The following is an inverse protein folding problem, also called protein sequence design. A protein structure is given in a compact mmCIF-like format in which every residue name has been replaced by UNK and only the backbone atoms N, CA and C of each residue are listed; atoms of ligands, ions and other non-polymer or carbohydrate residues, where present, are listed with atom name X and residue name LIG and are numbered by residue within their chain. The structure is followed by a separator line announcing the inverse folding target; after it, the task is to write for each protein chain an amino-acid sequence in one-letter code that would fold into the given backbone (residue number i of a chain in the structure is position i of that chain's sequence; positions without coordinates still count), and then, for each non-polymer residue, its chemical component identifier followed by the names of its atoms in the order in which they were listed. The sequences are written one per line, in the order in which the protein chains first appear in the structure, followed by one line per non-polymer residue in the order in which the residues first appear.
data_IF_370059232609
#
_entry.id   IF_370059232609
#
_cell.length_a   1.000
_cell.length_b   1.000
_cell.length_c   1.000
_cell.angle_alpha   90.00
_cell.angle_beta   90.00
_cell.angle_gamma   90.00
#
_symmetry.space_group_name_H-M   'P 1'
#
loop_
_entity.id
_entity.type
_entity.pdbx_description
1 polymer ?
#
# COMPACT_ATOMS: atom_id res chain seq x y z
N UNK A 1 10.62 -9.57 12.75
CA UNK A 1 11.23 -9.00 13.54
C UNK A 1 10.72 -7.42 13.43
N UNK A 2 10.56 -6.79 12.37
CA UNK A 2 10.38 -5.32 12.82
C UNK A 2 9.16 -5.01 12.99
N UNK A 3 7.85 -6.02 12.59
CA UNK A 3 6.66 -5.80 13.15
C UNK A 3 6.28 -5.71 14.70
N UNK A 4 7.12 -6.34 15.40
CA UNK A 4 7.17 -6.75 16.89
C UNK A 4 7.39 -5.13 16.99
N UNK A 5 9.02 -4.68 16.98
CA UNK A 5 9.26 -3.62 16.78
C UNK A 5 7.96 -2.35 16.81
N UNK A 6 7.54 -2.18 15.65
CA UNK A 6 6.61 -1.20 15.57
C UNK A 6 5.36 -1.49 16.22
N UNK A 7 5.50 -2.39 16.64
CA UNK A 7 3.92 -2.42 17.76
C UNK A 7 4.67 -2.34 19.36
N UNK A 8 5.61 -1.81 19.43
CA UNK A 8 5.98 -1.40 20.68
C UNK A 8 6.82 -2.86 21.83
N UNK A 9 7.04 -4.10 20.94
CA UNK A 9 7.19 -5.15 21.50
C UNK A 9 8.84 -5.47 20.95
N UNK A 10 9.08 -6.47 22.23
CA UNK A 10 10.66 -7.16 21.83
C UNK A 10 10.12 -8.55 20.98
N UNK A 11 11.11 -9.20 20.44
CA UNK A 11 11.28 -10.65 19.35
C UNK A 11 11.89 -11.35 19.87
N UNK A 12 11.54 -12.32 20.82
CA UNK A 12 12.74 -13.54 21.11
C UNK A 12 12.38 -14.49 20.25
N UNK A 13 13.13 -15.20 19.49
CA UNK A 13 13.40 -16.13 18.52
C UNK A 13 13.97 -17.55 19.17
N UNK A 14 12.75 -18.30 19.94
CA UNK A 14 13.71 -19.94 20.27
C UNK A 14 13.77 -20.85 19.38
N UNK A 15 14.67 -21.18 19.51
CA UNK A 15 15.68 -22.53 19.07
C UNK A 15 15.86 -23.88 19.89
N UNK A 16 15.59 -24.70 18.80
CA UNK A 16 15.24 -26.44 19.18
C UNK A 16 16.88 -27.16 19.26
N UNK A 17 17.30 -27.73 19.86
CA UNK A 17 18.63 -28.34 19.53
C UNK A 17 18.25 -29.42 19.37
N UNK A 18 19.09 -30.64 19.32
CA UNK A 18 19.29 -31.96 19.15
C UNK A 18 19.05 -32.53 20.05
N UNK A 19 18.85 -33.78 20.49
CA UNK A 19 18.83 -34.60 21.31
C UNK A 19 20.61 -34.48 22.01
N UNK A 20 21.47 -34.58 21.09
CA UNK A 20 22.48 -34.58 21.27
C UNK A 20 22.93 -32.76 21.48
N UNK A 21 22.48 -32.00 21.84
CA UNK A 21 22.56 -30.85 22.05
C UNK A 21 23.28 -30.07 20.90
N UNK A 22 23.32 -30.46 19.63
CA UNK A 22 23.70 -30.14 18.40
C UNK A 22 22.78 -28.95 17.68
N UNK A 23 22.79 -27.96 17.29
CA UNK A 23 21.71 -26.85 16.58
C UNK A 23 22.01 -27.63 14.93
N UNK A 24 20.64 -28.07 14.42
CA UNK A 24 20.59 -28.34 13.40
C UNK A 24 20.84 -27.20 11.91
N UNK A 25 21.87 -27.73 10.94
CA UNK A 25 22.54 -27.02 9.94
C UNK A 25 21.72 -25.78 9.45
N UNK A 26 20.28 -26.01 9.07
CA UNK A 26 19.47 -25.33 8.84
C UNK A 26 18.77 -23.77 9.71
N UNK A 27 18.89 -24.12 11.00
CA UNK A 27 18.90 -23.08 12.18
C UNK A 27 20.04 -22.42 12.27
N UNK A 28 21.32 -22.71 12.63
CA UNK A 28 22.55 -21.73 12.24
C UNK A 28 22.43 -21.50 10.86
N UNK A 29 22.49 -21.74 9.29
CA UNK A 29 22.56 -20.81 8.04
C UNK A 29 21.33 -19.50 8.41
N UNK A 30 19.64 -19.98 9.05
CA UNK A 30 18.80 -18.84 9.35
C UNK A 30 19.46 -17.92 10.12
N UNK A 31 20.05 -18.15 11.43
CA UNK A 31 20.08 -17.30 12.05
C UNK A 31 21.61 -16.66 11.99
N UNK A 32 22.31 -17.07 11.06
CA UNK A 32 23.78 -16.12 10.72
C UNK A 32 22.81 -15.14 9.37
N UNK A 33 22.18 -15.27 8.84
CA UNK A 33 21.25 -14.91 7.24
C UNK A 33 20.72 -13.85 8.27
N UNK A 34 19.96 -13.72 9.25
CA UNK A 34 19.76 -12.62 10.17
C UNK A 34 20.40 -12.00 11.00
N UNK A 35 21.14 -12.77 11.46
CA UNK A 35 22.57 -12.03 12.47
C UNK A 35 22.82 -11.01 11.25
N UNK A 36 23.59 -11.17 9.89
CA UNK A 36 24.16 -10.31 8.99
C UNK A 36 23.57 -9.46 8.43
N UNK A 37 22.06 -9.50 8.22
CA UNK A 37 20.89 -8.09 7.74
C UNK A 37 21.03 -7.18 8.86
N UNK A 38 20.75 -7.80 10.49
CA UNK A 38 20.90 -6.82 11.19
C UNK A 38 22.05 -6.14 11.43
N UNK A 39 22.99 -6.78 11.38
CA UNK A 39 24.60 -6.22 11.73
C UNK A 39 24.56 -5.15 10.72
N UNK A 40 23.84 -4.79 9.55
CA UNK A 40 24.31 -4.25 8.21
C UNK A 40 22.91 -2.97 8.64
N UNK A 41 22.33 -3.36 9.47
CA UNK A 41 21.25 -2.31 9.60
C UNK A 41 20.88 -1.93 10.77
N UNK A 42 22.02 -2.08 11.89
CA UNK A 42 21.50 -2.26 12.86
C UNK A 42 20.72 -0.93 13.71
N UNK A 43 20.92 0.18 13.16
CA UNK A 43 20.73 1.13 13.45
C UNK A 43 19.24 1.76 13.56
N UNK A 44 18.66 0.76 12.76
CA UNK A 44 16.59 0.33 12.64
C UNK A 44 16.54 -0.64 13.23
N UNK A 45 17.20 -0.87 14.01
CA UNK A 45 16.70 -2.27 14.98
C UNK A 45 16.79 -2.27 16.59
N UNK A 46 18.12 -1.27 16.54
CA UNK A 46 18.20 -1.24 18.17
C UNK A 46 18.25 0.17 18.47
N UNK A 47 17.49 0.41 19.99
CA UNK A 47 16.64 1.89 20.52
C UNK A 47 16.23 2.49 19.48
N UNK A 48 15.16 1.35 18.52
CA UNK A 48 13.76 2.10 17.91
C UNK A 48 12.70 1.94 18.44
N UNK A 49 11.56 2.77 18.08
CA UNK A 49 10.76 2.51 18.27
C UNK A 49 9.27 2.67 17.69
N UNK A 50 7.98 2.35 18.22
CA UNK A 50 6.64 2.92 16.86
C UNK A 50 6.57 4.13 16.45
N UNK A 51 6.61 4.24 15.34
CA UNK A 51 5.82 5.75 14.64
C UNK A 51 4.51 5.61 14.14
N UNK A 52 4.07 7.25 13.96
CA UNK A 52 2.75 7.51 14.19
C UNK A 52 2.03 7.02 12.69
N UNK A 53 2.88 6.13 11.72
CA UNK A 53 2.04 5.73 10.61
C UNK A 53 1.55 4.17 10.59
N UNK A 54 0.66 4.12 9.97
CA UNK A 54 -0.17 3.33 9.82
C UNK A 54 0.52 1.53 9.24
N UNK A 55 -0.22 0.37 9.95
CA UNK A 55 0.66 -0.58 9.22
C UNK A 55 0.35 -0.67 8.05
N UNK A 56 -1.13 -0.34 7.34
CA UNK A 56 -1.35 -0.06 5.65
C UNK A 56 -0.78 0.95 5.09
N UNK A 57 -0.18 1.73 5.45
CA UNK A 57 0.21 3.07 5.25
C UNK A 57 1.54 3.15 4.38
N UNK A 58 2.07 1.82 3.63
CA UNK A 58 3.58 1.41 2.95
C UNK A 58 3.23 0.32 2.24
N UNK A 59 2.87 0.00 1.31
CA UNK A 59 3.42 -1.03 0.73
C UNK A 59 4.78 -2.01 0.31
N UNK A 60 5.83 -1.42 0.56
CA UNK A 60 7.31 -1.94 0.88
C UNK A 60 7.39 -2.33 2.07
N UNK A 61 6.92 -1.50 2.94
CA UNK A 61 7.64 -2.21 4.47
C UNK A 61 6.49 -1.31 5.67
N UNK A 62 7.61 -1.23 6.08
CA UNK A 62 7.33 -0.70 7.59
C UNK A 62 8.03 0.45 8.13
N UNK A 63 8.14 1.26 9.34
CA UNK A 63 8.38 2.29 9.77
C UNK A 63 8.65 2.41 11.24
N UNK A 64 9.95 3.04 11.65
CA UNK A 64 10.50 3.08 13.04
C UNK A 64 11.00 4.33 13.34
N UNK A 65 11.38 4.67 14.52
CA UNK A 65 11.93 5.96 14.89
C UNK A 65 12.56 5.71 16.09
N UNK A 66 13.57 6.72 16.23
CA UNK A 66 14.40 7.07 17.05
C UNK A 66 14.55 8.41 17.29
N UNK A 67 13.93 9.42 18.15
CA UNK A 67 14.31 10.76 18.92
C UNK A 67 15.59 10.96 19.88
N UNK A 68 16.09 11.95 18.62
CA UNK A 68 17.12 12.56 19.67
C UNK A 68 17.42 13.98 19.46
N UNK A 69 16.79 14.35 20.89
CA UNK A 69 16.45 15.78 21.54
C UNK A 69 15.10 16.73 20.57
N UNK A 70 15.57 17.72 19.81
CA UNK A 70 14.97 18.47 19.13
C UNK A 70 14.21 17.56 17.24
N UNK A 71 15.01 16.72 16.75
CA UNK A 71 14.86 15.89 15.55
C UNK A 71 14.53 14.43 15.64
N UNK A 72 13.90 13.75 14.86
CA UNK A 72 13.90 12.77 15.03
C UNK A 72 14.06 11.90 13.47
N UNK A 73 15.08 10.85 13.83
CA UNK A 73 15.49 9.77 12.68
C UNK A 73 14.14 8.95 12.89
N UNK A 74 13.32 8.60 11.55
CA UNK A 74 12.99 7.17 10.54
C UNK A 74 14.10 6.41 9.98
N UNK A 75 13.19 5.59 10.61
CA UNK A 75 14.10 4.14 9.82
C UNK A 75 12.95 3.32 8.65
N UNK A 76 13.11 3.67 7.31
CA UNK A 76 12.52 3.17 6.59
C UNK A 76 13.03 1.36 6.69
N UNK A 77 12.00 0.55 6.52
CA UNK A 77 12.43 -1.43 6.65
C UNK A 77 11.82 -1.22 5.36
N UNK A 78 12.41 -1.38 4.55
CA UNK A 78 12.22 -2.10 2.63
C UNK A 78 12.13 -3.26 2.74
N UNK A 79 11.03 -3.89 2.90
CA UNK A 79 11.23 -5.27 2.32
C UNK A 79 11.23 -5.52 1.20
N UNK A 80 10.51 -5.22 -0.01
CA UNK A 80 10.00 -4.77 -1.43
C UNK A 80 10.19 -3.85 -1.72
N UNK A 81 11.59 -3.83 -1.89
CA UNK A 81 12.90 -3.13 -2.73
C UNK A 81 12.10 -2.77 -4.10
N UNK A 82 12.24 -1.44 -4.16
CA UNK A 82 11.16 -1.01 -5.50
C UNK A 82 12.21 -0.91 -6.83
N UNK A 83 11.85 -1.70 -8.10
CA UNK A 83 12.52 -2.20 -9.06
C UNK A 83 13.20 -0.85 -9.82
N UNK A 84 12.55 0.48 -9.53
CA UNK A 84 12.54 1.80 -10.25
C UNK A 84 13.98 2.41 -9.07
N UNK A 85 14.29 1.98 -7.69
CA UNK A 85 14.80 2.32 -6.77
C UNK A 85 14.37 3.23 -5.94
N UNK A 86 12.63 3.44 -6.25
CA UNK A 86 12.20 4.98 -5.90
C UNK A 86 11.21 4.87 -4.81
N UNK A 87 11.43 5.02 -3.87
CA UNK A 87 10.64 4.14 -2.16
C UNK A 87 10.13 5.78 -2.08
N UNK A 88 8.78 5.15 -1.78
CA UNK A 88 7.55 6.42 -1.94
C UNK A 88 6.94 5.79 -0.67
N UNK A 89 6.96 7.12 0.23
CA UNK A 89 6.73 7.66 1.61
C UNK A 89 5.37 8.03 1.78
N UNK A 90 4.60 7.45 2.09
CA UNK A 90 3.17 8.16 1.85
C UNK A 90 2.72 8.72 2.83
N UNK A 91 2.28 9.95 3.67
CA UNK A 91 1.73 10.68 4.59
C UNK A 91 2.55 11.26 5.58
N UNK A 92 4.03 11.68 5.51
CA UNK A 92 4.87 11.90 6.06
C UNK A 92 4.92 13.66 6.02
N UNK A 93 4.23 14.17 7.12
CA UNK A 93 3.82 15.60 7.43
C UNK A 93 5.27 16.54 7.76
N UNK A 94 6.45 16.12 8.71
CA UNK A 94 7.44 16.53 8.65
C UNK A 94 8.52 16.98 7.05
N UNK A 95 8.93 18.20 7.91
CA UNK A 95 10.05 18.23 6.66
C UNK A 95 10.91 17.22 7.05
N UNK A 96 11.87 16.75 5.61
CA UNK A 96 12.42 15.51 5.43
C UNK A 96 14.40 16.53 6.00
N UNK A 97 14.97 16.40 6.42
CA UNK A 97 16.66 16.73 6.57
C UNK A 97 17.54 16.47 5.72
N UNK A 98 17.19 14.89 5.48
CA UNK A 98 18.74 14.19 5.65
C UNK A 98 18.13 12.77 5.44
N UNK A 99 18.47 12.31 4.16
CA UNK A 99 18.26 10.91 3.98
C UNK A 99 19.73 9.82 3.39
N UNK A 100 20.07 9.01 4.05
CA UNK A 100 21.23 7.83 3.96
C UNK A 100 20.40 6.46 3.95
N UNK A 101 21.66 5.23 3.50
CA UNK A 101 21.48 3.71 3.51
C UNK A 101 22.48 3.32 4.70
N UNK A 102 22.33 3.37 5.55
CA UNK A 102 23.24 2.91 6.79
C UNK A 102 24.24 1.76 6.22
N UNK A 103 23.74 0.65 5.39
CA UNK A 103 24.65 -0.43 5.14
C UNK A 103 25.55 -0.30 3.87
N UNK A 104 25.45 0.87 3.45
CA UNK A 104 26.43 1.23 2.20
C UNK A 104 27.26 2.48 3.02
N UNK A 105 27.22 2.76 3.97
CA UNK A 105 28.56 3.15 4.71
C UNK A 105 28.08 4.95 4.81
N UNK A 106 26.17 4.69 5.34
CA UNK A 106 25.72 5.78 5.92
C UNK A 106 26.17 6.64 4.14
N UNK A 107 25.81 6.07 3.07
CA UNK A 107 25.46 6.99 1.23
C UNK A 107 24.49 7.47 1.53
N UNK A 108 24.91 9.08 1.56
CA UNK A 108 23.49 9.94 1.09
C UNK A 108 23.19 10.08 0.10
N UNK A 109 21.87 10.15 0.25
CA UNK A 109 20.33 9.87 -1.30
C UNK A 109 20.03 11.03 -1.20
N UNK A 110 19.27 11.13 -2.56
CA UNK A 110 18.69 12.03 -2.30
C UNK A 110 16.82 12.22 -2.72
N UNK A 111 16.49 12.92 -2.40
CA UNK A 111 15.00 12.96 -2.23
C UNK A 111 14.30 13.88 -2.50
N UNK A 112 12.85 14.00 -2.70
CA UNK A 112 11.61 15.15 -3.18
C UNK A 112 10.72 15.00 -2.73
N UNK A 113 10.41 15.51 -1.76
CA UNK A 113 9.00 16.33 -0.76
C UNK A 113 8.09 17.19 -1.71
N UNK A 114 6.67 16.31 -1.64
CA UNK A 114 5.48 16.91 -2.36
C UNK A 114 4.87 16.71 -1.17
N UNK A 115 4.43 17.92 -0.40
CA UNK A 115 3.26 17.35 0.77
C UNK A 115 3.38 15.99 1.82
N UNK A 116 2.54 15.35 1.47
CA UNK A 116 2.86 14.15 2.05
C UNK A 116 3.27 12.96 1.22
N UNK A 117 3.54 13.10 0.33
CA UNK A 117 4.65 12.82 -0.56
C UNK A 117 5.86 12.86 -0.80
N UNK A 118 6.72 12.10 -0.16
CA UNK A 118 8.14 11.42 -0.03
C UNK A 118 8.84 10.65 -1.35
N UNK A 119 9.37 10.91 -2.07
CA UNK A 119 10.27 9.86 -3.11
C UNK A 119 11.49 9.80 -2.62
N UNK A 120 12.43 8.77 -2.40
CA UNK A 120 13.68 8.57 -1.73
C UNK A 120 14.49 8.03 -2.88
N UNK A 121 15.10 8.14 -3.15
CA UNK A 121 16.16 7.70 -4.34
C UNK A 121 17.22 6.48 -3.89
N UNK A 122 16.83 5.48 -3.88
CA UNK A 122 17.84 4.10 -3.54
C UNK A 122 18.78 3.44 -4.67
N UNK A 123 19.59 2.66 -4.77
CA UNK A 123 19.91 2.00 -5.61
C UNK A 123 18.82 1.18 -6.24
N UNK A 124 19.18 1.00 -7.56
CA UNK A 124 18.49 -0.18 -8.37
C UNK A 124 17.92 -1.47 -8.00
N UNK A 125 19.25 -2.19 -7.20
CA UNK A 125 19.00 -3.48 -6.25
C UNK A 125 18.89 -3.05 -4.77
N UNK A 126 18.29 -4.30 -4.30
CA UNK A 126 18.19 -3.47 -2.49
C UNK A 126 19.79 -3.96 -2.18
N UNK A 127 20.12 -3.13 -0.98
CA UNK A 127 21.64 -2.73 -0.40
C UNK A 127 21.30 -4.19 0.23
N UNK A 128 20.50 -4.45 0.87
CA UNK A 128 20.49 -5.74 1.90
C UNK A 128 19.38 -7.01 1.57
N UNK A 129 19.33 -7.69 1.29
CA UNK A 129 17.89 -8.97 1.23
C UNK A 129 17.09 -8.83 2.46
N UNK A 130 15.99 -9.34 2.35
CA UNK A 130 14.92 -9.49 3.24
C UNK A 130 14.23 -8.00 4.00
N UNK A 131 15.20 -7.34 3.96
CA UNK A 131 14.93 -5.86 4.85
C UNK A 131 16.39 -4.88 4.54
N UNK A 132 16.23 -3.63 3.40
CA UNK A 132 17.01 -2.45 3.55
C UNK A 132 16.34 -1.98 4.51
N UNK A 133 17.46 -0.57 4.67
CA UNK A 133 17.38 0.40 5.88
C UNK A 133 17.34 1.35 5.39
N UNK A 134 16.62 2.37 5.50
CA UNK A 134 17.00 3.94 4.80
C UNK A 134 16.86 4.63 6.20
N UNK A 135 17.63 5.81 6.17
CA UNK A 135 17.78 6.21 7.50
C UNK A 135 17.11 7.86 6.95
N UNK A 136 15.78 8.10 7.68
CA UNK A 136 15.59 9.27 7.61
C UNK A 136 15.51 10.58 8.72
N UNK A 137 16.79 11.97 8.33
CA UNK A 137 16.83 12.73 9.64
C UNK A 137 15.17 13.80 9.47
N UNK A 138 14.40 13.74 10.41
CA UNK A 138 13.02 15.11 10.22
C UNK A 138 12.94 16.05 11.15
N UNK A 139 12.49 17.35 10.79
CA UNK A 139 12.29 18.00 11.75
C UNK A 139 11.15 18.00 13.07
N UNK A 140 11.65 17.76 14.53
CA UNK A 140 10.59 17.95 15.62
C UNK A 140 10.25 16.21 15.61
N UNK A 141 8.94 16.32 16.14
CA UNK A 141 8.45 14.82 16.60
C UNK A 141 7.61 14.76 15.19
N UNK A 142 7.55 13.40 15.17
CA UNK A 142 6.82 12.51 13.94
C UNK A 142 5.09 12.41 13.82
N UNK A 143 5.16 13.40 12.71
CA UNK A 143 3.41 12.69 12.35
C UNK A 143 3.36 12.79 11.49
N UNK A 144 2.07 11.70 10.86
CA UNK A 144 1.77 10.99 9.75
C UNK A 144 0.25 11.56 9.75
N UNK A 145 0.12 11.38 8.22
CA UNK A 145 -1.81 11.39 7.86
C UNK A 145 -1.45 10.04 7.32
N UNK A 146 -2.65 9.32 7.82
CA UNK A 146 -2.89 7.81 7.45
C UNK A 146 -4.50 7.89 7.00
N UNK A 147 -4.91 6.68 6.39
CA UNK A 147 -6.12 6.45 6.37
C UNK A 147 -6.69 7.12 4.80
N UNK A 148 -5.44 6.92 3.97
CA UNK A 148 -5.50 7.62 1.89
C UNK A 148 -4.40 6.17 1.51
N UNK A 149 -5.47 5.87 0.12
CA UNK A 149 -3.98 5.28 -0.28
C UNK A 149 -3.07 6.49 -0.98
N UNK A 150 -1.91 5.65 -1.21
CA UNK A 150 -0.73 6.41 -1.35
C UNK A 150 -0.47 5.76 -2.59
N UNK A 151 0.62 6.61 -3.05
CA UNK A 151 2.09 5.97 -4.27
C UNK A 151 2.49 4.45 -3.84
N UNK A 152 1.91 3.61 -4.68
CA UNK A 152 2.57 2.03 -4.46
C UNK A 152 4.16 2.20 -5.15
N UNK A 153 4.73 0.88 -4.92
CA UNK A 153 6.21 0.85 -5.17
C UNK A 153 6.41 0.65 -6.92
N UNK A 154 5.61 0.71 -7.40
CA UNK A 154 5.60 0.34 -9.38
C UNK A 154 5.34 1.55 -9.91
N UNK A 155 4.71 3.01 -8.60
CA UNK A 155 4.03 4.02 -9.35
C UNK A 155 2.57 3.99 -9.56
N UNK A 156 1.90 4.83 -9.73
CA UNK A 156 0.73 5.43 -9.30
C UNK A 156 -0.23 4.91 -7.82
N UNK A 157 -1.31 5.01 -7.71
CA UNK A 157 -2.17 4.87 -6.17
C UNK A 157 -3.32 3.89 -6.88
N UNK A 158 -2.79 2.73 -6.41
CA UNK A 158 -3.96 1.55 -5.89
C UNK A 158 -4.87 1.60 -4.71
N UNK A 159 -6.16 1.92 -5.44
CA UNK A 159 -7.74 1.62 -4.32
C UNK A 159 -8.13 0.51 -4.38
N UNK A 160 -7.46 -0.44 -3.52
CA UNK A 160 -7.97 -1.76 -3.73
C UNK A 160 -9.12 -1.85 -2.51
N UNK A 161 -10.12 -2.94 -2.59
CA UNK A 161 -11.11 -3.27 -1.61
C UNK A 161 -10.71 -3.04 -0.25
N UNK A 162 -9.78 -3.66 -0.02
CA UNK A 162 -9.69 -3.30 1.55
C UNK A 162 -9.52 -2.11 2.34
N UNK A 163 -9.15 -1.38 1.45
CA UNK A 163 -8.76 0.25 1.94
C UNK A 163 -10.42 1.27 1.53
N UNK A 164 -11.09 0.64 1.29
CA UNK A 164 -12.89 1.26 1.13
C UNK A 164 -14.08 1.26 2.35
N UNK A 165 -14.27 2.55 2.03
CA UNK A 165 -15.06 2.72 3.09
C UNK A 165 -16.71 2.06 2.37
N UNK A 166 -17.45 1.75 2.63
CA UNK A 166 -18.39 0.52 2.12
C UNK A 166 -19.53 1.20 3.15
N UNK A 167 -20.78 1.58 1.85
CA UNK A 167 -22.05 2.31 2.58
C UNK A 167 -22.83 1.40 1.30
N UNK A 168 -24.58 1.53 2.20
CA UNK A 168 -25.43 0.97 1.03
C UNK A 168 -25.59 -0.35 1.03
N UNK A 169 -24.97 -1.18 1.73
CA UNK A 169 -25.31 -2.95 1.74
C UNK A 169 -24.36 -3.39 0.96
N UNK A 170 -23.24 -2.87 0.00
CA UNK A 170 -22.22 -3.10 -0.33
C UNK A 170 -21.17 -4.22 1.18
N UNK A 171 -20.43 -5.12 0.46
CA UNK A 171 -20.08 -5.95 1.67
C UNK A 171 -18.34 -6.50 0.49
N UNK A 172 -17.79 -6.65 1.73
CA UNK A 172 -16.25 -7.62 1.01
C UNK A 172 -16.67 -9.24 0.79
N UNK A 173 -16.19 -9.88 0.16
CA UNK A 173 -16.51 -10.98 -0.34
C UNK A 173 -15.27 -11.61 -0.72
N UNK A 174 -14.40 -12.55 -0.06
CA UNK A 174 -13.52 -13.20 -0.03
C UNK A 174 -13.09 -14.19 -1.16
N UNK A 175 -12.43 -14.07 -1.57
CA UNK A 175 -12.11 -15.59 -2.84
C UNK A 175 -12.60 -16.34 -2.15
N UNK A 176 -13.21 -17.68 -3.90
CA UNK A 176 -13.67 -19.03 -3.33
C UNK A 176 -12.74 -19.35 -4.35
N UNK A 177 -12.26 -20.72 -4.47
CA UNK A 177 -12.12 -21.37 -4.99
C UNK A 177 -13.00 -21.55 -5.77
N UNK A 178 -12.77 -21.26 -7.62
CA UNK A 178 -13.77 -20.98 -8.90
C UNK A 178 -13.09 -22.00 -9.68
N UNK A 179 -12.12 -22.70 -9.78
CA UNK A 179 -11.57 -24.11 -10.17
C UNK A 179 -11.45 -24.80 -10.26
N UNK A 180 -11.75 -25.36 -8.86
CA UNK A 180 -11.95 -27.12 -7.88
C UNK A 180 -10.51 -27.41 -7.88
N UNK A 181 -9.19 -26.90 -8.57
CA UNK A 181 -8.03 -26.84 -8.14
C UNK A 181 -6.99 -25.88 -7.65
N UNK A 182 -7.83 -25.29 -6.72
CA UNK A 182 -6.94 -24.19 -5.52
C UNK A 182 -6.80 -23.25 -6.02
N UNK A 183 -7.40 -22.72 -7.07
CA UNK A 183 -7.18 -21.01 -7.63
C UNK A 183 -8.57 -20.25 -6.68
N UNK A 184 -7.71 -19.58 -5.97
CA UNK A 184 -8.72 -18.63 -5.10
C UNK A 184 -8.73 -17.67 -5.58
N UNK A 185 -10.43 -16.81 -6.02
CA UNK A 185 -10.45 -15.64 -6.84
C UNK A 185 -10.02 -14.83 -5.92
N UNK A 186 -9.75 -13.45 -6.46
CA UNK A 186 -9.51 -12.03 -5.57
C UNK A 186 -10.39 -11.90 -5.17
N UNK A 187 -10.40 -11.39 -3.49
CA UNK A 187 -11.52 -10.80 -2.59
C UNK A 187 -11.93 -9.40 -3.93
N UNK A 188 -13.77 -9.32 -3.35
CA UNK A 188 -13.94 -8.34 -4.31
C UNK A 188 -15.47 -7.35 -3.34
N UNK A 189 -15.58 -6.35 -3.54
CA UNK A 189 -16.74 -6.05 -2.94
C UNK A 189 -17.45 -6.25 -4.11
N UNK A 190 -18.72 -6.69 -3.58
CA UNK A 190 -20.08 -7.09 -3.46
C UNK A 190 -21.46 -6.67 -3.17
N UNK A 191 -22.50 -7.32 -3.47
CA UNK A 191 -23.74 -6.88 -3.00
C UNK A 191 -24.17 -5.63 -3.43
N UNK A 192 -23.85 -5.25 -4.98
CA UNK A 192 -24.12 -3.73 -5.32
C UNK A 192 -25.57 -3.50 -5.90
N UNK A 193 -26.51 -4.00 -5.04
CA UNK A 193 -27.70 -3.93 -5.00
C UNK A 193 -28.92 -3.14 -5.55
N UNK A 194 -28.01 -1.98 -4.69
CA UNK A 194 -28.99 -0.85 -4.72
C UNK A 194 -28.36 0.32 -5.37
N UNK A 195 -28.95 1.61 -5.66
CA UNK A 195 -28.99 2.95 -5.66
C UNK A 195 -27.83 3.65 -4.67
N UNK A 196 -28.35 3.08 -3.28
CA UNK A 196 -27.88 3.71 -2.32
C UNK A 196 -26.03 3.02 -2.17
N UNK A 197 -25.88 1.72 -2.53
CA UNK A 197 -24.46 1.12 -2.81
C UNK A 197 -23.44 2.06 -3.40
N UNK A 198 -22.50 2.42 -2.15
CA UNK A 198 -21.58 3.29 -2.18
C UNK A 198 -19.93 2.71 -1.79
N UNK A 199 -18.92 2.65 -2.49
CA UNK A 199 -17.48 2.48 -2.27
C UNK A 199 -16.85 3.63 -2.48
N UNK A 200 -16.24 3.93 -1.33
CA UNK A 200 -15.28 5.35 -1.15
C UNK A 200 -13.45 5.13 -0.64
N UNK A 201 -12.96 6.04 -1.51
CA UNK A 201 -11.45 5.61 -0.86
C UNK A 201 -11.09 7.31 -0.75
N UNK A 202 -9.79 7.43 0.25
CA UNK A 202 -9.45 8.94 0.01
C UNK A 202 -7.96 8.60 -0.75
N UNK A 203 -7.53 9.92 -1.72
CA UNK A 203 -5.80 9.41 -2.36
C UNK A 203 -5.32 11.01 -2.09
N UNK A 204 -4.41 11.20 -1.88
CA UNK A 204 -3.59 12.10 -1.67
C UNK A 204 -2.81 12.54 -3.06
N UNK A 205 -3.03 13.76 -4.02
CA UNK A 205 -2.65 14.37 -4.90
C UNK A 205 -1.68 15.68 -4.30
N UNK A 206 -0.25 15.46 -5.08
CA UNK A 206 0.89 16.19 -4.40
C UNK A 206 0.37 17.82 -5.50
N UNK A 207 0.08 17.55 -6.75
CA UNK A 207 0.12 19.12 -7.06
C UNK A 207 -1.40 18.54 -8.17
N UNK A 208 -1.26 20.09 -8.72
CA UNK A 208 -2.17 19.90 -10.18
C UNK A 208 -1.91 18.98 -11.35
N UNK A 209 -2.66 17.93 -11.50
CA UNK A 209 -2.36 16.66 -12.35
C UNK A 209 -4.09 16.17 -13.20
N UNK A 210 -3.49 16.14 -14.62
CA UNK A 210 -4.61 14.83 -15.02
C UNK A 210 -3.83 13.58 -15.02
N UNK A 211 -4.83 12.48 -14.25
CA UNK A 211 -4.37 11.20 -14.38
C UNK A 211 -5.37 9.86 -14.89
N UNK A 212 -4.68 9.11 -15.62
CA UNK A 212 -5.33 8.11 -16.43
C UNK A 212 -6.42 7.25 -14.98
N UNK A 213 -7.49 6.92 -15.37
CA UNK A 213 -8.04 6.12 -14.02
C UNK A 213 -8.70 4.41 -14.60
N UNK A 214 -8.32 4.18 -14.23
CA UNK A 214 -8.39 2.15 -14.57
C UNK A 214 -9.60 1.80 -13.13
N UNK A 215 -10.29 0.95 -13.75
CA UNK A 215 -10.25 -0.03 -12.80
C UNK A 215 -11.17 -1.14 -13.20
N UNK A 216 -10.86 -2.34 -11.81
CA UNK A 216 -10.64 -3.59 -12.29
C UNK A 216 -12.20 -4.18 -11.22
N UNK A 217 -13.04 -4.87 -12.28
CA UNK A 217 -13.99 -5.69 -11.59
C UNK A 217 -14.14 -7.33 -12.29
N UNK A 218 -15.39 -8.17 -11.34
CA UNK A 218 -15.96 -9.17 -12.60
C UNK A 218 -17.30 -8.68 -12.91
N UNK A 219 -18.13 -9.54 -13.90
CA UNK A 219 -19.25 -8.81 -13.92
C UNK A 219 -19.60 -10.41 -15.20
N UNK A 220 -20.80 -10.67 -15.09
CA UNK A 220 -21.66 -11.35 -15.92
C UNK A 220 -22.10 -10.84 -17.14
N UNK A 221 -22.83 -11.69 -17.98
CA UNK A 221 -23.63 -11.08 -19.45
C UNK A 221 -24.84 -10.26 -18.95
N UNK A 222 -25.76 -11.19 -17.64
CA UNK A 222 -26.99 -10.19 -17.20
C UNK A 222 -26.85 -9.32 -16.71
N UNK A 223 -25.63 -9.07 -16.04
CA UNK A 223 -25.71 -7.61 -15.06
C UNK A 223 -25.05 -5.93 -16.57
N UNK A 224 -24.38 -6.95 -17.20
CA UNK A 224 -23.94 -6.01 -18.53
C UNK A 224 -24.86 -4.60 -18.81
N UNK A 225 -23.98 -3.45 -19.17
CA UNK A 225 -24.66 -2.41 -19.79
C UNK A 225 -25.42 -1.29 -18.74
N UNK A 226 -25.31 -1.92 -17.41
CA UNK A 226 -25.81 -1.21 -16.21
C UNK A 226 -24.69 -0.09 -15.80
N UNK A 227 -25.55 1.13 -15.86
CA UNK A 227 -24.56 2.41 -15.43
C UNK A 227 -23.98 2.62 -13.96
N UNK A 228 -23.66 3.02 -14.05
CA UNK A 228 -22.38 3.45 -12.49
C UNK A 228 -21.08 4.89 -12.76
N UNK A 229 -21.60 5.64 -11.99
CA UNK A 229 -20.83 6.76 -11.85
C UNK A 229 -19.46 6.30 -10.68
N UNK A 230 -17.90 7.12 -11.75
CA UNK A 230 -17.12 7.37 -10.67
C UNK A 230 -16.72 8.76 -10.31
N UNK A 231 -17.28 9.02 -9.37
CA UNK A 231 -16.98 10.44 -8.73
C UNK A 231 -15.88 10.60 -7.82
N UNK A 232 -15.08 11.37 -8.14
CA UNK A 232 -14.22 12.81 -7.27
C UNK A 232 -14.42 14.20 -6.77
N UNK A 233 -14.71 13.40 -5.53
CA UNK A 233 -15.68 14.82 -4.87
C UNK A 233 -15.09 16.49 -5.00
N UNK A 234 -15.06 17.42 -5.47
CA UNK A 234 -14.38 18.85 -6.08
C UNK A 234 -13.89 18.54 -7.25
N UNK A 235 -14.15 17.56 -7.90
CA UNK A 235 -13.04 17.37 -9.41
C UNK A 235 -13.82 16.88 -10.60
N UNK A 236 -15.04 15.86 -10.57
CA UNK A 236 -15.64 15.70 -11.57
C UNK A 236 -16.16 14.37 -10.95
N UNK A 237 -17.06 13.87 -12.54
CA UNK A 237 -17.78 12.71 -12.61
C UNK A 237 -17.97 11.52 -13.90
N UNK A 238 -17.21 10.38 -13.70
CA UNK A 238 -17.65 9.41 -15.01
C UNK A 238 -18.44 8.60 -15.05
N UNK A 239 -19.16 8.86 -15.83
CA UNK A 239 -20.21 7.43 -16.34
C UNK A 239 -19.73 6.51 -16.76
N UNK A 240 -19.70 5.55 -16.59
CA UNK A 240 -19.41 4.36 -17.50
C UNK A 240 -20.72 3.47 -17.41
N UNK A 241 -20.40 2.04 -18.65
CA UNK A 241 -21.34 1.00 -17.78
C UNK A 241 -20.73 -0.80 -18.14
N UNK A 242 -21.18 -1.12 -17.19
CA UNK A 242 -21.08 -2.22 -16.96
C UNK A 242 -20.32 -3.24 -18.31
N UNK A 243 -19.29 -3.99 -18.26
CA UNK A 243 -18.94 -5.30 -19.49
C UNK A 243 -18.97 -6.38 -18.70
N UNK A 244 -19.15 -6.96 -19.38
CA UNK A 244 -19.48 -8.68 -19.38
C UNK A 244 -17.35 -9.42 -19.14
N UNK A 245 -17.28 -9.99 -18.04
CA UNK A 245 -16.05 -10.51 -18.91
C UNK A 245 -16.28 -12.05 -19.20
N UNK A 246 -16.04 -13.11 -20.57
CA UNK A 246 -15.97 -14.10 -20.73
C UNK A 246 -16.38 -15.34 -19.62
N UNK A 247 -15.93 -15.17 -18.73
CA UNK A 247 -15.99 -16.11 -17.13
C UNK A 247 -17.02 -15.15 -16.20
N UNK A 248 -17.70 -14.29 -16.61
CA UNK A 248 -18.61 -13.58 -15.43
C UNK A 248 -17.92 -13.13 -14.36
N UNK A 249 -18.26 -13.54 -12.99
CA UNK A 249 -17.56 -13.32 -11.84
C UNK A 249 -16.97 -13.91 -11.53
N UNK A 250 -16.27 -14.92 -11.91
CA UNK A 250 -15.19 -15.82 -11.79
C UNK A 250 -13.63 -14.97 -12.02
N UNK A 251 -13.67 -14.02 -13.14
CA UNK A 251 -12.60 -13.62 -13.39
C UNK A 251 -13.04 -12.33 -13.62
N UNK A 252 -11.99 -11.36 -13.16
CA UNK A 252 -11.54 -9.87 -13.08
C UNK A 252 -11.01 -9.46 -14.60
N UNK A 253 -11.88 -8.13 -14.47
CA UNK A 253 -11.14 -7.58 -16.13
C UNK A 253 -10.91 -5.84 -15.71
N UNK A 254 -9.40 -5.58 -15.92
CA UNK A 254 -9.27 -3.76 -15.87
C UNK A 254 -10.31 -3.04 -17.29
N UNK A 255 -10.75 -2.15 -16.82
CA UNK A 255 -11.03 -1.72 -18.01
C UNK A 255 -11.24 0.10 -17.69
N UNK A 256 -10.71 0.65 -18.79
CA UNK A 256 -10.09 2.09 -19.05
C UNK A 256 -10.86 2.82 -18.45
N UNK A 257 -11.19 3.93 -17.67
CA UNK A 257 -12.35 4.90 -17.62
C UNK A 257 -12.16 6.05 -18.41
N UNK A 258 -10.95 6.95 -18.12
CA UNK A 258 -10.52 7.76 -18.85
C UNK A 258 -9.69 8.58 -18.02
N UNK A 259 -9.45 9.74 -18.43
CA UNK A 259 -8.67 10.73 -17.45
C UNK A 259 -9.69 11.17 -16.66
N UNK A 260 -8.78 11.97 -15.26
CA UNK A 260 -9.56 12.43 -14.38
C UNK A 260 -8.83 13.48 -14.05
N UNK A 261 -9.16 14.77 -13.78
CA UNK A 261 -8.14 16.42 -13.68
C UNK A 261 -8.38 16.80 -11.82
N UNK A 262 -7.45 16.73 -11.50
CA UNK A 262 -7.19 17.25 -9.97
C UNK A 262 -6.41 18.46 -10.10
N UNK A 263 -7.34 19.34 -9.77
CA UNK A 263 -6.91 20.98 -10.19
C UNK A 263 -5.82 21.27 -8.98
N UNK A 264 -6.00 20.93 -7.89
CA UNK A 264 -5.12 21.19 -6.41
C UNK A 264 -4.34 20.40 -5.51
N UNK A 265 -3.01 20.77 -5.20
CA UNK A 265 -2.48 19.50 -3.88
C UNK A 265 -3.87 19.35 -3.17
N UNK A 266 -4.00 18.24 -2.64
CA UNK A 266 -5.01 17.53 -1.51
C UNK A 266 -5.40 16.76 -1.59
N UNK A 267 -6.07 16.12 -0.62
CA UNK A 267 -6.76 14.53 -0.45
C UNK A 267 -8.19 14.51 -1.16
N UNK A 268 -8.16 13.72 -2.10
CA UNK A 268 -9.76 13.28 -2.40
C UNK A 268 -10.27 12.50 -2.34
N UNK A 269 -11.63 12.33 -2.17
CA UNK A 269 -12.37 11.16 -2.22
C UNK A 269 -12.88 10.79 -2.97
N UNK A 270 -12.75 9.80 -3.93
CA UNK A 270 -13.31 9.05 -4.78
C UNK A 270 -14.02 7.91 -4.54
N UNK A 271 -15.53 8.12 -5.72
CA UNK A 271 -16.55 6.91 -4.94
C UNK A 271 -16.96 6.56 -6.15
N UNK A 272 -17.36 5.40 -6.17
CA UNK A 272 -18.16 4.10 -7.22
C UNK A 272 -19.63 4.32 -6.43
N UNK A 273 -20.58 4.23 -7.73
CA UNK A 273 -21.65 3.76 -7.14
C UNK A 273 -23.02 3.60 -8.22
N UNK A 274 -23.94 2.65 -8.39
CA UNK A 274 -24.60 2.27 -9.30
C UNK A 274 -25.19 4.59 -9.85
N UNK A 275 -25.30 3.94 -11.09
CA UNK A 275 -25.90 5.20 -11.79
C UNK A 275 -27.49 5.41 -11.80
N UNK A 276 -28.09 4.14 -11.23
CA UNK A 276 -29.52 4.10 -11.26
C UNK A 276 -29.85 2.70 -10.40
N UNK A 277 -31.09 2.26 -9.84
CA UNK A 277 -31.40 1.02 -9.26
C UNK A 277 -30.79 -0.03 -10.33
N UNK A 278 -30.23 -1.11 -9.75
CA UNK A 278 -29.66 -2.21 -10.24
C UNK A 278 -30.67 -3.24 -10.23
N UNK A 279 -30.86 -3.84 -11.64
CA UNK A 279 -31.78 -4.83 -11.98
C UNK A 279 -30.98 -6.07 -11.99
N UNK A 280 -29.86 -6.19 -11.68
CA UNK A 280 -29.10 -7.56 -11.22
C UNK A 280 -27.51 -7.03 -10.46
N UNK A 281 -26.80 -7.74 -9.70
CA UNK A 281 -25.73 -7.09 -9.18
C UNK A 281 -24.67 -6.24 -9.95
N UNK A 282 -24.29 -5.32 -9.72
CA UNK A 282 -23.74 -4.27 -10.57
C UNK A 282 -22.13 -4.97 -10.97
N UNK A 283 -21.40 -5.07 -10.33
CA UNK A 283 -20.13 -5.88 -10.93
C UNK A 283 -19.50 -6.46 -9.28
N UNK A 284 -18.56 -7.56 -9.29
CA UNK A 284 -17.22 -7.68 -8.02
C UNK A 284 -16.08 -6.67 -8.41
N UNK A 285 -16.15 -5.69 -7.31
CA UNK A 285 -14.84 -4.53 -7.94
C UNK A 285 -14.20 -5.25 -7.02
N UNK A 286 -13.09 -4.92 -7.26
CA UNK A 286 -11.49 -5.45 -6.97
C UNK A 286 -10.71 -4.33 -6.25
N UNK A 287 -10.45 -3.25 -7.18
CA UNK A 287 -9.73 -2.16 -7.02
C UNK A 287 -10.06 -1.06 -8.40
N UNK A 288 -10.08 0.26 -8.35
CA UNK A 288 -9.60 1.22 -9.19
C UNK A 288 -7.56 1.24 -9.23
N UNK A 289 -7.38 2.27 -9.95
CA UNK A 289 -6.22 2.87 -10.04
C UNK A 289 -5.79 3.98 -10.83
N UNK A 290 -5.19 4.71 -10.54
CA UNK A 290 -4.98 5.92 -10.81
C UNK A 290 -3.38 6.12 -11.45
N UNK A 291 -3.35 6.40 -12.73
CA UNK A 291 -1.85 6.44 -13.11
C UNK A 291 -1.63 8.21 -13.22
#
# INVERSE_FOLDING_TARGET
MVKGIYKGGNVMLNIGPRADGSIPPEIKTRIREIGEMIHKNKVGFHGTYPSPFAEDSQDWGLITQRTEGNKTKIYLHVFEWPSDGIIRVNGLKNKVLKACIPSLGDQKITFIQKGLLLHVQGPVREPVGYDSVVELEVEGEVQAENGFCGEINFGGIQMGQAKAVLTGGVERATGTDVTGVGYISPTSIRKWNSMDSRASWKVYIPEESERELTICYSCDSLSAGQPYWVEVEGAGMIEAKTLAGPKGFEEFYTRHLGKVKFPHAGIYTIHVRPAVTPRKELFGLNWLFLE
#
